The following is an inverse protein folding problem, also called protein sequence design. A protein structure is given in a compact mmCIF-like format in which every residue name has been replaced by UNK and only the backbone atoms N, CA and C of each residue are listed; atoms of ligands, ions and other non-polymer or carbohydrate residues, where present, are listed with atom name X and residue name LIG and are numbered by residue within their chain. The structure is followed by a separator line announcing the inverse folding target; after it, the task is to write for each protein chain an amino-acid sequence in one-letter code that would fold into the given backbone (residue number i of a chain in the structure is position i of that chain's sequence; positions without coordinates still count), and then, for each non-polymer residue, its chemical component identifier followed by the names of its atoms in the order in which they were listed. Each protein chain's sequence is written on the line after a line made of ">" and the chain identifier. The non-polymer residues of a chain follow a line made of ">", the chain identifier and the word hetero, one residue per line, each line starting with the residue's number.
data_IF_878564571472
#
_entry.id   IF_878564571472
#
_cell.length_a   1.000
_cell.length_b   1.000
_cell.length_c   1.000
_cell.angle_alpha   90.00
_cell.angle_beta   90.00
_cell.angle_gamma   90.00
#
_symmetry.space_group_name_H-M   'P 1'
#
loop_
_entity.id
_entity.type
_entity.pdbx_description
1 polymer ?
#
# COMPACT_ATOMS: atom_id res chain seq x y z
N UNK A 1 -20.35 -20.97 9.96
CA UNK A 1 -19.41 -20.90 10.35
C UNK A 1 -19.23 -20.42 9.76
N UNK A 2 -18.05 -20.13 9.55
CA UNK A 2 -17.26 -19.42 9.35
C UNK A 2 -17.93 -18.33 8.20
N UNK A 3 -16.75 -17.96 8.48
CA UNK A 3 -17.78 -17.00 7.62
C UNK A 3 -16.62 -16.11 6.96
N UNK A 4 -15.67 -16.32 7.13
CA UNK A 4 -14.54 -15.44 7.01
C UNK A 4 -14.73 -15.01 5.90
N UNK A 5 -14.30 -14.22 4.98
CA UNK A 5 -14.56 -13.37 4.00
C UNK A 5 -13.57 -14.27 3.26
N UNK A 6 -13.88 -15.08 2.36
CA UNK A 6 -13.15 -15.33 1.22
C UNK A 6 -12.29 -14.27 0.24
N UNK A 7 -12.42 -13.51 0.48
CA UNK A 7 -11.81 -12.05 -0.17
C UNK A 7 -10.77 -11.42 0.24
N UNK A 8 -10.49 -11.35 1.70
CA UNK A 8 -9.59 -10.75 2.08
C UNK A 8 -8.54 -11.34 1.62
N UNK A 9 -7.24 -10.17 1.49
CA UNK A 9 -5.97 -10.48 1.31
C UNK A 9 -4.93 -10.48 2.37
N UNK A 10 -3.87 -11.24 2.24
CA UNK A 10 -2.46 -11.31 3.43
C UNK A 10 -1.99 -9.87 2.52
N UNK A 11 -1.61 -8.85 3.90
CA UNK A 11 -0.89 -7.91 3.57
C UNK A 11 0.52 -8.03 3.85
N UNK A 12 1.56 -7.84 2.77
CA UNK A 12 3.08 -8.37 3.04
C UNK A 12 3.67 -6.89 2.62
N UNK A 13 5.00 -6.36 3.62
CA UNK A 13 5.54 -5.36 3.39
C UNK A 13 6.51 -5.58 2.55
N UNK A 14 6.90 -5.19 1.73
CA UNK A 14 8.31 -5.11 0.85
C UNK A 14 9.47 -4.02 1.78
N UNK A 15 10.84 -4.43 2.37
CA UNK A 15 11.83 -4.10 2.41
C UNK A 15 11.83 -2.29 2.66
N UNK A 16 11.54 -1.89 1.12
CA UNK A 16 11.24 -0.53 1.26
C UNK A 16 10.11 0.18 2.06
N UNK A 17 9.21 -0.72 2.07
CA UNK A 17 7.40 0.07 2.70
C UNK A 17 8.22 -0.28 4.12
N UNK A 18 8.29 -1.20 4.84
CA UNK A 18 8.92 -1.59 5.67
C UNK A 18 9.68 -0.33 6.44
N UNK A 19 11.22 -0.35 5.83
CA UNK A 19 11.37 0.86 6.29
C UNK A 19 10.95 2.42 6.40
N UNK A 20 9.94 2.91 5.11
CA UNK A 20 9.43 3.78 5.32
C UNK A 20 8.21 3.71 6.83
N UNK A 21 7.70 2.44 6.84
CA UNK A 21 6.95 2.67 8.15
C UNK A 21 7.77 2.48 9.43
N UNK A 22 9.06 2.31 9.31
CA UNK A 22 9.60 2.02 10.87
C UNK A 22 10.26 3.37 10.56
N UNK A 23 11.00 3.99 9.71
CA UNK A 23 11.62 5.30 10.05
C UNK A 23 11.69 6.26 9.26
N UNK A 24 10.64 6.10 8.14
CA UNK A 24 10.58 7.37 7.64
C UNK A 24 9.11 8.19 7.65
N UNK A 25 8.35 7.70 7.82
CA UNK A 25 7.28 8.18 8.05
C UNK A 25 7.32 8.58 9.82
N UNK A 26 6.20 9.89 9.64
CA UNK A 26 5.51 10.60 11.02
C UNK A 26 4.85 9.16 11.42
N UNK A 27 4.53 9.53 12.83
CA UNK A 27 4.20 7.97 13.68
C UNK A 27 2.79 8.06 13.26
N UNK A 28 1.93 9.33 12.84
CA UNK A 28 0.40 9.19 13.15
C UNK A 28 0.20 8.65 11.21
N UNK A 29 1.20 9.14 10.55
CA UNK A 29 0.71 8.43 8.85
C UNK A 29 1.52 6.82 9.11
N UNK A 30 2.25 6.83 9.80
CA UNK A 30 2.21 5.23 9.39
C UNK A 30 1.30 4.61 10.48
N UNK A 31 0.65 5.22 11.08
CA UNK A 31 -0.28 4.21 11.96
C UNK A 31 -1.39 4.43 10.93
N UNK A 32 -1.91 5.27 9.77
CA UNK A 32 -3.12 5.21 8.77
C UNK A 32 -2.62 4.72 7.80
N UNK A 33 -1.52 4.30 7.49
CA UNK A 33 -0.96 3.43 5.75
C UNK A 33 -1.50 2.16 6.95
N UNK A 34 -0.86 1.74 7.92
CA UNK A 34 -1.33 0.39 8.71
C UNK A 34 -2.74 0.26 8.31
N UNK A 35 -3.17 1.12 9.24
CA UNK A 35 -4.74 1.27 9.19
C UNK A 35 -5.46 0.65 7.74
N UNK A 36 -5.34 1.78 6.53
CA UNK A 36 -5.17 1.82 5.50
C UNK A 36 -5.34 0.48 4.77
N UNK A 37 -4.30 -0.10 5.09
CA UNK A 37 -3.83 -1.79 4.57
C UNK A 37 -4.79 -2.47 4.90
N UNK A 38 -4.69 -2.33 6.22
CA UNK A 38 -6.06 -4.08 6.99
C UNK A 38 -7.37 -3.36 6.67
N UNK A 39 -8.15 -2.34 6.62
CA UNK A 39 -8.98 -1.67 6.49
C UNK A 39 -9.96 -1.82 5.05
N UNK A 40 -8.30 -1.89 3.63
CA UNK A 40 -9.47 -1.27 2.71
C UNK A 40 -8.59 -1.97 1.52
N UNK A 41 -6.92 -2.21 1.93
CA UNK A 41 -6.33 -2.91 0.82
C UNK A 41 -6.74 -4.60 0.94
N UNK A 42 -6.62 -4.67 2.22
CA UNK A 42 -6.60 -6.39 2.36
C UNK A 42 -8.09 -6.45 1.70
N UNK A 43 -8.56 -5.87 1.95
CA UNK A 43 -10.29 -6.31 1.02
C UNK A 43 -10.95 -6.34 -0.16
N UNK A 44 -10.31 -5.10 -0.63
CA UNK A 44 -10.60 -4.71 -2.08
C UNK A 44 -9.32 -4.25 -2.59
N UNK A 45 -8.40 -4.93 -3.11
CA UNK A 45 -7.23 -4.13 -3.43
C UNK A 45 -7.04 -3.50 -5.35
N UNK A 46 -7.97 -4.19 -5.65
CA UNK A 46 -8.47 -4.02 -6.94
C UNK A 46 -8.99 -2.60 -7.42
N UNK A 47 -9.61 -2.05 -6.35
CA UNK A 47 -10.56 -0.87 -6.21
C UNK A 47 -10.45 0.54 -5.66
N UNK A 48 -9.38 -0.25 -4.50
CA UNK A 48 -8.38 1.11 -3.53
C UNK A 48 -7.54 2.04 -4.45
N UNK A 49 -7.07 1.29 -5.71
CA UNK A 49 -6.21 1.89 -6.01
C UNK A 49 -6.47 1.36 -7.57
N UNK A 50 -5.15 2.25 -8.26
CA UNK A 50 -5.33 2.34 -9.75
C UNK A 50 -4.49 1.82 -10.25
N UNK A 51 -4.37 0.80 -11.84
CA UNK A 51 -3.09 0.52 -12.41
C UNK A 51 -2.10 1.77 -12.55
N UNK A 52 -0.43 0.94 -12.38
CA UNK A 52 0.24 2.27 -13.01
C UNK A 52 0.73 1.95 -14.41
N UNK A 53 1.42 2.92 -14.88
CA UNK A 53 2.04 2.52 -16.27
C UNK A 53 3.32 2.33 -16.14
N UNK A 54 3.94 2.19 -17.36
CA UNK A 54 5.54 2.16 -17.27
C UNK A 54 6.34 1.47 -16.70
N UNK A 55 7.55 1.75 -15.70
CA UNK A 55 8.14 0.93 -15.78
C UNK A 55 7.83 0.21 -14.05
N UNK A 56 6.54 0.88 -13.58
CA UNK A 56 5.67 -0.22 -12.59
C UNK A 56 4.53 -0.43 -13.05
N UNK A 57 4.25 -0.93 -14.45
CA UNK A 57 3.26 -1.58 -15.44
C UNK A 57 2.99 -3.00 -14.43
N UNK A 58 1.83 -3.47 -13.81
CA UNK A 58 1.74 -4.79 -13.26
C UNK A 58 1.55 -4.74 -11.61
N UNK A 59 1.76 -2.96 -11.51
CA UNK A 59 1.23 -2.73 -10.09
C UNK A 59 -0.01 -1.28 -9.99
N UNK A 60 -0.24 -1.07 -8.57
CA UNK A 60 -1.32 -0.40 -8.41
C UNK A 60 -0.54 0.63 -7.65
N UNK A 61 -1.05 1.94 -7.74
CA UNK A 61 -0.71 2.90 -6.60
C UNK A 61 -2.00 3.87 -5.99
N UNK A 62 -1.99 3.52 -4.55
CA UNK A 62 -3.34 4.10 -3.94
C UNK A 62 -3.02 5.22 -3.13
N UNK A 63 -3.54 6.51 -3.23
CA UNK A 63 -3.26 7.52 -2.73
C UNK A 63 -4.38 8.15 -1.55
N UNK A 64 -3.85 7.96 -0.76
CA UNK A 64 -4.48 8.93 0.80
C UNK A 64 -4.12 9.74 1.81
N UNK A 65 -4.67 10.83 1.23
CA UNK A 65 -4.37 11.89 2.02
C UNK A 65 -2.82 12.41 1.38
N UNK A 66 -1.93 12.50 2.93
CA UNK A 66 -0.39 12.88 2.67
C UNK A 66 0.36 11.61 1.93
N UNK A 67 -0.04 10.42 1.57
CA UNK A 67 0.80 9.62 1.31
C UNK A 67 0.28 7.78 0.19
N UNK A 68 1.17 7.88 -0.48
CA UNK A 68 0.67 7.39 -1.32
C UNK A 68 1.81 5.20 -1.67
N UNK A 69 0.49 5.19 -1.49
CA UNK A 69 1.53 3.60 -1.82
C UNK A 69 1.16 2.75 -2.82
N UNK A 70 2.13 2.00 -3.31
CA UNK A 70 2.52 1.27 -4.81
C UNK A 70 2.45 -0.67 -3.97
N UNK A 71 1.69 -0.96 -4.77
CA UNK A 71 1.69 -2.43 -4.72
C UNK A 71 1.07 -3.48 -6.00
N UNK A 72 1.40 -4.39 -5.40
CA UNK A 72 1.13 -5.44 -6.30
C UNK A 72 0.76 -6.81 -5.69
N UNK A 73 -0.89 -7.02 -6.29
CA UNK A 73 -1.70 -7.97 -6.42
C UNK A 73 -1.22 -9.52 -6.63
N UNK A 74 -1.33 -10.34 -5.88
CA UNK A 74 -1.12 -11.86 -6.23
C UNK A 74 -2.16 -12.77 -5.85
N UNK A 75 -2.92 -13.02 -7.27
CA UNK A 75 -3.92 -13.07 -6.64
C UNK A 75 -4.49 -14.99 -6.22
N UNK A 76 -3.40 -15.46 -7.12
CA UNK A 76 -3.15 -16.90 -6.64
C UNK A 76 -2.87 -17.20 -5.28
N UNK A 77 -2.01 -16.33 -4.54
CA UNK A 77 -2.15 -16.38 -3.28
C UNK A 77 -2.75 -16.07 -2.30
N UNK A 78 -4.02 -14.50 -3.09
CA UNK A 78 -4.01 -14.05 -2.29
C UNK A 78 -3.25 -12.72 -1.13
N UNK A 79 -2.25 -12.34 -1.77
CA UNK A 79 -1.62 -12.06 -1.45
C UNK A 79 -1.61 -10.19 -1.55
N UNK A 80 -1.57 -9.39 -1.28
CA UNK A 80 -0.97 -7.91 -1.40
C UNK A 80 0.35 -7.49 -0.64
N UNK A 81 1.31 -7.33 -2.03
CA UNK A 81 2.64 -6.89 -1.79
C UNK A 81 2.83 -5.50 -1.89
N UNK A 82 2.98 -4.98 -0.40
CA UNK A 82 3.09 -3.66 -0.51
C UNK A 82 4.52 -3.37 -1.03
N UNK A 83 5.01 -2.52 -2.01
CA UNK A 83 5.94 -2.00 -2.58
C UNK A 83 7.03 -1.05 -1.98
N UNK A 84 6.12 0.06 -1.92
CA UNK A 84 7.17 1.22 -1.25
C UNK A 84 5.92 2.04 -0.73
N UNK A 85 6.03 3.00 0.06
CA UNK A 85 5.05 4.18 0.22
C UNK A 85 5.71 5.24 0.52
N UNK A 86 5.13 6.62 -0.02
CA UNK A 86 5.86 7.98 -0.09
C UNK A 86 5.04 9.04 0.46
N UNK A 87 5.59 9.62 1.47
CA UNK A 87 5.13 11.07 2.03
C UNK A 87 4.86 12.34 0.89
N UNK A 88 3.63 12.52 0.80
CA UNK A 88 3.52 13.10 0.38
C UNK A 88 4.29 14.96 0.73
N UNK A 89 4.76 15.23 1.53
CA UNK A 89 5.38 16.33 1.78
C UNK A 89 6.94 16.01 1.52
N UNK A 90 7.35 14.73 1.24
CA UNK A 90 8.79 14.52 0.88
C UNK A 90 8.53 14.83 -0.28
N UNK A 91 7.77 14.29 -1.19
CA UNK A 91 7.35 14.60 -2.85
C UNK A 91 7.66 16.27 -3.02
N UNK A 92 7.12 17.07 -2.27
CA UNK A 92 7.48 18.59 -2.39
C UNK A 92 8.51 19.27 -2.22
N UNK A 93 8.98 18.42 -1.22
CA UNK A 93 10.73 18.69 -0.75
C UNK A 93 11.70 18.30 -1.46
N UNK A 94 11.41 17.58 -2.51
CA UNK A 94 12.17 17.10 -3.88
C UNK A 94 13.21 17.86 -4.70
N UNK A 95 14.02 18.10 -4.69
CA UNK A 95 14.75 19.35 -5.88
C UNK A 95 13.93 18.46 -7.19
N UNK A 96 13.98 19.84 -7.89
CA UNK A 96 14.22 19.69 -9.20
C UNK A 96 14.81 19.50 -10.55
#
# INVERSE_FOLDING_TARGET
>A
MTTESPQRYEIRFQPAARRAIAQRLPEAVAAAVLEFCDAALAVNPQRVGKPLFGPLAGCHGARRGTYRIAYRIDENSRVVHVLDIDHRSEIYHRPQ
#
